data_IF_321063197378
#
_entry.id   IF_321063197378
#
_cell.length_a   1.000
_cell.length_b   1.000
_cell.length_c   1.000
_cell.angle_alpha   90.00
_cell.angle_beta   90.00
_cell.angle_gamma   90.00
#
_symmetry.space_group_name_H-M   'P 1'
#
loop_
_entity.id
_entity.type
_entity.pdbx_description
1 polymer ?
#
# COMPACT_ATOMS: atom_id res chain seq x y z
N UNK A 1 32.49 18.69 -4.38
CA UNK A 1 31.78 18.58 -5.37
C UNK A 1 30.42 17.00 -4.76
N UNK A 2 31.19 16.26 -5.11
CA UNK A 2 30.23 14.94 -4.68
C UNK A 2 29.60 15.17 -3.65
N UNK A 3 30.15 15.03 -2.33
CA UNK A 3 28.91 15.35 -1.10
C UNK A 3 28.03 16.61 -1.10
N UNK A 4 28.53 17.56 -2.00
CA UNK A 4 27.42 18.82 -1.87
C UNK A 4 26.21 18.36 -3.01
N UNK A 5 26.14 17.48 -3.98
CA UNK A 5 25.26 17.05 -4.47
C UNK A 5 24.47 15.78 -3.64
N UNK A 6 25.04 15.01 -3.28
CA UNK A 6 24.37 13.98 -2.53
C UNK A 6 23.69 14.77 -1.21
N UNK A 7 23.95 15.73 -1.05
CA UNK A 7 23.31 16.38 0.74
C UNK A 7 22.25 17.59 -0.44
N UNK A 8 22.17 17.84 -1.36
CA UNK A 8 21.23 18.77 -2.00
C UNK A 8 20.27 17.58 -2.72
N UNK A 9 20.69 16.22 -3.12
CA UNK A 9 19.36 15.32 -3.34
C UNK A 9 19.21 14.47 -2.22
N UNK A 10 19.53 14.31 -0.85
CA UNK A 10 19.26 14.13 0.46
C UNK A 10 18.13 15.55 0.95
N UNK A 11 18.29 16.40 0.66
CA UNK A 11 17.30 17.81 1.02
C UNK A 11 16.03 18.02 0.02
N UNK A 12 16.54 17.43 -1.02
CA UNK A 12 15.72 17.48 -2.05
C UNK A 12 15.59 19.55 -2.77
N UNK A 13 16.78 19.43 -2.89
CA UNK A 13 16.71 20.75 -2.60
C UNK A 13 17.34 21.42 -4.49
N UNK A 14 16.39 21.26 -5.49
CA UNK A 14 16.61 21.63 -6.80
C UNK A 14 17.30 22.46 -6.97
N UNK A 15 17.46 23.82 -6.45
CA UNK A 15 17.62 24.94 -6.46
C UNK A 15 19.16 25.00 -6.27
N UNK A 16 19.72 24.31 -5.23
CA UNK A 16 21.03 24.95 -4.76
C UNK A 16 22.12 24.04 -5.98
N UNK A 17 21.11 22.39 -6.16
CA UNK A 17 21.42 21.84 -7.30
C UNK A 17 21.78 21.93 -8.62
N UNK A 18 20.96 22.72 -9.07
CA UNK A 18 21.03 23.66 -10.53
C UNK A 18 22.15 24.34 -10.15
N UNK A 19 21.94 25.16 -9.08
CA UNK A 19 23.51 26.26 -8.79
C UNK A 19 25.02 25.10 -9.03
N UNK A 20 25.07 24.71 -8.04
CA UNK A 20 26.17 23.52 -8.32
C UNK A 20 26.29 23.25 -9.96
N UNK A 21 25.45 22.62 -10.47
CA UNK A 21 25.70 21.90 -11.56
C UNK A 21 25.94 22.93 -12.76
N UNK A 22 25.41 24.15 -12.61
CA UNK A 22 25.81 25.87 -13.64
C UNK A 22 26.98 25.84 -12.90
N UNK A 23 27.80 25.54 -11.57
CA UNK A 23 29.38 26.10 -11.20
C UNK A 23 30.29 24.95 -11.99
N UNK A 24 29.77 23.55 -12.34
CA UNK A 24 30.61 22.74 -12.67
C UNK A 24 30.93 23.19 -14.05
N UNK A 25 29.80 23.51 -15.04
CA UNK A 25 29.57 23.38 -16.43
C UNK A 25 30.75 24.68 -16.80
N UNK A 26 30.60 25.89 -15.86
CA UNK A 26 31.40 27.21 -16.26
C UNK A 26 32.78 27.20 -16.24
N UNK A 27 33.10 25.94 -14.99
CA UNK A 27 34.68 25.68 -14.86
C UNK A 27 35.38 25.10 -15.70
N UNK A 28 34.22 24.51 -16.70
CA UNK A 28 34.78 23.44 -17.91
C UNK A 28 35.96 22.68 -17.30
N UNK A 29 35.29 21.93 -16.25
CA UNK A 29 36.13 20.57 -15.27
C UNK A 29 36.30 19.84 -16.57
N UNK A 30 37.30 19.62 -17.53
CA UNK A 30 37.51 18.98 -18.71
C UNK A 30 37.36 17.72 -17.94
N UNK A 31 36.11 17.00 -18.98
CA UNK A 31 35.58 15.29 -18.22
C UNK A 31 35.23 15.55 -17.20
N UNK A 32 33.99 15.15 -16.72
CA UNK A 32 33.28 15.32 -16.13
C UNK A 32 33.25 13.78 -15.83
N UNK A 33 33.80 13.23 -14.31
CA UNK A 33 34.49 12.06 -14.38
C UNK A 33 33.35 11.33 -13.95
N UNK A 34 32.87 9.90 -14.22
CA UNK A 34 31.84 8.99 -13.67
C UNK A 34 31.16 9.28 -12.69
N UNK A 35 32.29 9.16 -11.48
CA UNK A 35 31.89 9.87 -9.62
C UNK A 35 30.84 10.80 -9.74
N UNK A 36 31.37 12.24 -10.23
CA UNK A 36 30.71 12.96 -10.51
C UNK A 36 29.23 13.49 -11.29
N UNK A 37 29.16 12.53 -12.58
CA UNK A 37 28.10 12.36 -13.34
C UNK A 37 27.09 11.64 -12.49
N UNK A 38 27.43 10.37 -11.96
CA UNK A 38 26.47 9.75 -11.13
C UNK A 38 25.92 10.57 -10.08
N UNK A 39 26.61 11.41 -9.22
CA UNK A 39 26.35 12.65 -8.32
C UNK A 39 25.28 13.18 -8.97
N UNK A 40 25.45 13.81 -10.06
CA UNK A 40 24.69 14.52 -10.93
C UNK A 40 23.08 14.03 -11.11
N UNK A 41 23.32 12.62 -11.53
CA UNK A 41 22.12 12.04 -11.36
C UNK A 41 21.40 11.76 -10.64
N UNK A 42 21.71 11.17 -9.77
CA UNK A 42 21.50 11.14 -7.85
C UNK A 42 20.65 12.13 -8.06
N UNK A 43 21.13 13.21 -7.86
CA UNK A 43 20.63 14.35 -7.46
C UNK A 43 19.46 15.04 -7.98
N UNK A 44 19.44 14.78 -9.60
CA UNK A 44 18.06 15.12 -9.94
C UNK A 44 17.45 13.74 -9.55
N UNK A 45 17.68 12.86 -9.99
CA UNK A 45 16.66 11.58 -9.57
C UNK A 45 15.99 12.02 -8.64
N UNK A 46 17.12 12.11 -7.19
CA UNK A 46 15.96 12.72 -5.75
C UNK A 46 15.83 13.66 -5.74
N UNK A 47 15.65 14.74 -6.26
CA UNK A 47 14.56 16.14 -7.06
C UNK A 47 13.49 15.64 -7.43
N UNK A 48 13.64 14.39 -8.53
CA UNK A 48 12.26 14.77 -9.44
C UNK A 48 12.12 14.89 -10.55
N UNK A 49 13.44 15.61 -11.05
CA UNK A 49 13.51 16.19 -12.46
C UNK A 49 14.27 14.76 -13.06
N UNK A 50 13.53 14.20 -13.86
CA UNK A 50 13.79 13.31 -14.74
C UNK A 50 14.04 13.58 -16.32
N UNK A 51 13.50 14.08 -16.17
CA UNK A 51 14.20 15.06 -17.68
C UNK A 51 15.79 15.92 -17.71
N UNK A 52 15.67 16.25 -16.57
CA UNK A 52 17.51 16.47 -16.50
C UNK A 52 18.44 15.50 -16.83
N UNK A 53 17.93 14.49 -15.74
CA UNK A 53 19.00 13.00 -15.16
C UNK A 53 18.59 12.62 -16.71
N UNK A 54 17.93 12.31 -17.61
CA UNK A 54 17.53 11.53 -18.43
C UNK A 54 19.04 12.13 -19.51
N UNK A 55 18.82 13.90 -19.46
CA UNK A 55 19.76 13.98 -20.73
C UNK A 55 21.60 14.58 -20.24
N UNK A 56 21.29 14.22 -19.28
CA UNK A 56 22.71 13.73 -18.24
C UNK A 56 23.44 12.66 -18.52
N UNK A 57 22.31 11.66 -18.39
CA UNK A 57 22.87 10.01 -18.32
C UNK A 57 22.72 9.92 -19.82
N UNK A 58 21.99 10.98 -21.08
CA UNK A 58 22.21 10.61 -22.72
C UNK A 58 23.63 11.30 -22.59
N UNK A 59 23.88 11.83 -22.03
CA UNK A 59 25.13 12.65 -22.59
C UNK A 59 26.24 12.44 -22.26
N UNK A 60 26.13 11.47 -21.27
CA UNK A 60 27.41 10.78 -20.69
C UNK A 60 28.85 9.47 -21.87
N UNK A 61 29.64 10.19 -21.73
CA UNK A 61 29.78 9.24 -22.79
C UNK A 61 30.50 7.50 -22.19
N UNK A 62 30.50 7.63 -20.14
CA UNK A 62 30.50 6.39 -20.14
C UNK A 62 29.65 6.46 -19.02
N UNK A 63 29.37 5.33 -18.86
CA UNK A 63 28.26 4.67 -18.37
C UNK A 63 28.40 3.32 -17.07
N UNK A 64 28.51 3.15 -16.17
CA UNK A 64 28.65 2.50 -15.83
C UNK A 64 26.97 1.10 -15.23
N UNK A 65 27.34 0.17 -14.38
CA UNK A 65 25.85 0.27 -13.68
C UNK A 65 24.92 0.89 -12.98
N UNK A 66 26.37 1.61 -12.20
CA UNK A 66 25.46 2.66 -11.26
C UNK A 66 24.78 3.31 -12.25
N UNK A 67 25.47 4.54 -12.88
CA UNK A 67 24.29 5.84 -13.52
C UNK A 67 23.24 4.56 -14.16
N UNK A 68 23.40 3.64 -14.33
CA UNK A 68 21.84 2.58 -15.21
C UNK A 68 20.73 2.47 -14.57
N UNK A 69 21.20 2.04 -13.13
CA UNK A 69 20.23 1.87 -12.20
C UNK A 69 19.94 2.56 -11.33
N UNK A 70 20.65 3.95 -11.28
CA UNK A 70 19.73 4.94 -10.48
C UNK A 70 19.01 6.22 -11.51
N UNK A 71 19.01 5.94 -13.01
CA UNK A 71 18.17 6.12 -13.75
C UNK A 71 16.80 5.63 -13.49
N UNK A 72 17.48 3.91 -13.96
CA UNK A 72 15.92 3.09 -14.04
C UNK A 72 15.02 3.27 -12.83
N UNK A 73 15.76 3.10 -11.72
CA UNK A 73 15.01 3.22 -10.17
C UNK A 73 14.28 4.63 -10.00
N UNK A 74 14.87 5.98 -10.56
CA UNK A 74 13.91 7.10 -10.95
C UNK A 74 13.03 6.78 -11.66
N UNK A 75 12.80 6.47 -12.73
CA UNK A 75 11.62 6.18 -13.32
C UNK A 75 10.71 5.29 -12.53
N UNK A 76 11.18 4.10 -12.32
CA UNK A 76 10.28 3.17 -11.52
C UNK A 76 9.90 4.26 -10.57
N UNK A 77 10.67 4.87 -9.46
CA UNK A 77 9.80 5.70 -8.70
C UNK A 77 8.44 6.49 -8.60
N UNK A 78 8.34 7.13 -9.99
CA UNK A 78 7.95 8.27 -10.66
C UNK A 78 6.60 7.31 -11.20
N UNK A 79 6.65 5.83 -11.48
CA UNK A 79 5.81 5.23 -12.02
C UNK A 79 5.93 4.78 -13.53
N UNK A 80 6.77 6.05 -13.98
CA UNK A 80 7.07 5.43 -15.54
C UNK A 80 7.96 4.26 -15.96
N UNK A 81 7.55 2.53 -15.19
CA UNK A 81 7.86 1.62 -15.39
C UNK A 81 8.27 1.16 -16.71
N UNK A 82 7.54 0.95 -17.76
CA UNK A 82 8.00 0.92 -19.10
C UNK A 82 9.44 1.73 -19.89
N UNK A 83 9.19 3.39 -19.48
CA UNK A 83 10.39 3.53 -19.60
C UNK A 83 11.72 2.79 -18.89
N UNK A 84 11.55 2.43 -17.73
CA UNK A 84 12.72 2.23 -16.96
C UNK A 84 13.11 0.52 -17.42
N UNK A 85 11.65 -0.37 -17.94
CA UNK A 85 11.99 -1.13 -18.69
C UNK A 85 12.73 -1.07 -19.71
N UNK A 86 12.46 -0.22 -20.88
CA UNK A 86 13.28 -0.12 -22.05
C UNK A 86 14.74 0.36 -21.68
N UNK A 87 15.24 0.66 -20.50
CA UNK A 87 16.50 1.30 -20.22
C UNK A 87 17.21 0.06 -19.84
N UNK A 88 16.57 -0.57 -18.66
CA UNK A 88 16.76 -2.57 -18.64
C UNK A 88 17.12 -2.96 -19.79
N UNK A 89 16.46 -3.05 -20.86
CA UNK A 89 16.95 -3.75 -21.67
C UNK A 89 18.05 -3.24 -22.40
N UNK A 90 18.13 -1.95 -22.78
CA UNK A 90 19.41 -1.48 -23.37
C UNK A 90 20.64 -1.84 -22.65
N UNK A 91 20.80 -2.16 -21.07
CA UNK A 91 21.72 -2.31 -20.35
C UNK A 91 22.81 -3.35 -20.30
N UNK A 92 23.50 -3.03 -20.66
CA UNK A 92 24.99 -4.22 -20.98
C UNK A 92 24.80 -5.18 -20.27
N UNK A 93 25.15 -4.84 -18.78
CA UNK A 93 25.47 -5.83 -17.99
C UNK A 93 24.25 -5.21 -16.75
N UNK A 94 23.52 -6.32 -16.55
CA UNK A 94 22.13 -6.33 -15.37
C UNK A 94 23.31 -7.27 -13.62
N UNK A 95 23.13 -6.56 -12.74
CA UNK A 95 23.29 -6.99 -11.70
C UNK A 95 21.93 -7.14 -10.75
N UNK A 96 22.22 -7.79 -9.70
CA UNK A 96 21.00 -7.75 -8.70
C UNK A 96 19.91 -6.65 -8.15
N UNK A 97 20.87 -5.56 -8.22
CA UNK A 97 19.78 -3.98 -8.57
C UNK A 97 19.37 -3.48 -9.46
N UNK A 98 19.93 -4.41 -10.53
CA UNK A 98 19.50 -3.88 -11.90
C UNK A 98 17.70 -4.66 -11.80
N UNK A 99 17.89 -5.69 -11.81
CA UNK A 99 17.09 -6.62 -11.57
C UNK A 99 15.73 -6.51 -10.52
N UNK A 100 16.52 -6.72 -9.31
CA UNK A 100 15.13 -5.83 -8.17
C UNK A 100 14.54 -4.48 -8.36
N UNK A 101 15.10 -3.88 -9.17
CA UNK A 101 14.75 -2.27 -9.37
C UNK A 101 13.50 -2.27 -10.27
N UNK A 102 13.29 -2.88 -11.88
CA UNK A 102 12.43 -3.73 -12.20
C UNK A 102 11.10 -4.46 -11.30
N UNK A 103 11.87 -5.20 -11.13
CA UNK A 103 10.78 -6.39 -10.12
C UNK A 103 9.45 -5.63 -9.51
N UNK A 104 10.53 -4.17 -8.63
CA UNK A 104 9.86 -3.81 -7.77
C UNK A 104 9.11 -2.69 -8.41
N UNK A 105 8.81 -2.48 -9.68
CA UNK A 105 8.71 -1.67 -10.78
C UNK A 105 7.07 -2.01 -10.81
N UNK A 106 7.12 -3.57 -11.47
CA UNK A 106 6.34 -4.00 -11.84
C UNK A 106 5.16 -4.50 -10.73
N UNK A 107 5.91 -5.13 -9.73
CA UNK A 107 5.03 -5.47 -8.29
C UNK A 107 4.50 -3.89 -8.03
N UNK A 108 4.65 -3.16 -8.20
CA UNK A 108 3.73 -1.71 -7.22
C UNK A 108 2.66 -1.91 -8.61
N UNK A 109 3.05 -1.67 -9.67
CA UNK A 109 1.88 -2.07 -10.47
C UNK A 109 0.68 -3.27 -10.33
N UNK A 110 1.52 -4.07 -9.72
CA UNK A 110 0.50 -5.26 -9.67
C UNK A 110 0.32 -6.34 -11.09
N UNK A 111 1.45 -5.73 -11.76
CA UNK A 111 0.93 -6.76 -12.93
C UNK A 111 1.87 -8.06 -13.11
N UNK A 112 1.44 -8.95 -12.31
CA UNK A 112 1.99 -10.60 -11.70
C UNK A 112 2.42 -10.77 -13.19
N UNK A 113 1.87 -11.30 -14.01
CA UNK A 113 2.52 -11.90 -15.35
C UNK A 113 3.68 -11.47 -16.11
N UNK A 114 3.84 -10.22 -16.19
CA UNK A 114 4.99 -9.16 -16.63
C UNK A 114 6.39 -9.44 -15.40
N UNK A 115 5.96 -9.51 -14.49
CA UNK A 115 6.51 -10.05 -12.96
C UNK A 115 7.63 -11.11 -12.85
N UNK A 116 6.41 -12.19 -13.26
CA UNK A 116 6.93 -13.51 -13.63
C UNK A 116 7.94 -13.73 -14.31
N UNK A 117 7.74 -13.13 -15.68
CA UNK A 117 8.56 -13.28 -16.83
C UNK A 117 10.04 -12.65 -16.72
N UNK A 118 10.13 -11.48 -16.12
CA UNK A 118 11.28 -10.47 -15.41
C UNK A 118 12.12 -11.83 -14.83
N UNK A 119 10.79 -12.03 -13.63
CA UNK A 119 11.83 -12.67 -12.56
C UNK A 119 12.35 -13.89 -13.28
N UNK A 120 11.42 -14.84 -14.14
CA UNK A 120 12.30 -16.08 -15.16
C UNK A 120 13.51 -16.04 -16.08
N UNK A 121 13.77 -14.41 -16.55
CA UNK A 121 14.76 -13.64 -17.30
C UNK A 121 15.94 -13.59 -16.03
N UNK A 122 15.69 -13.30 -14.92
CA UNK A 122 16.56 -12.69 -13.96
C UNK A 122 17.55 -14.48 -13.43
N UNK A 123 16.63 -15.55 -13.56
CA UNK A 123 17.03 -16.94 -13.46
C UNK A 123 17.94 -17.33 -14.94
N UNK A 124 17.48 -16.98 -15.97
CA UNK A 124 17.77 -17.45 -16.71
C UNK A 124 19.52 -16.96 -17.26
N UNK A 125 19.62 -15.67 -16.65
CA UNK A 125 21.15 -14.91 -17.02
C UNK A 125 21.98 -15.18 -15.46
N UNK A 126 21.13 -16.44 -14.64
CA UNK A 126 22.28 -16.70 -13.43
C UNK A 126 22.32 -16.01 -12.60
N UNK A 127 21.50 -14.86 -12.38
CA UNK A 127 21.32 -13.72 -11.03
C UNK A 127 20.77 -14.50 -10.02
N UNK A 128 21.39 -14.59 -9.30
CA UNK A 128 20.76 -15.51 -7.86
C UNK A 128 19.61 -14.22 -7.11
N UNK A 129 18.51 -14.80 -7.01
CA UNK A 129 17.52 -13.96 -6.38
C UNK A 129 17.75 -13.75 -4.71
N UNK A 130 17.87 -12.30 -4.23
CA UNK A 130 17.61 -12.11 -2.88
C UNK A 130 16.19 -11.94 -2.54
N UNK A 131 16.16 -12.22 -0.69
CA UNK A 131 14.97 -11.88 0.00
C UNK A 131 14.01 -11.05 -0.66
N UNK A 132 14.45 -9.43 -1.02
CA UNK A 132 14.15 -8.57 -1.41
C UNK A 132 12.92 -8.93 -2.77
N UNK A 133 13.63 -9.51 -3.65
CA UNK A 133 13.29 -10.53 -5.12
C UNK A 133 12.33 -10.91 -4.70
N UNK A 134 12.00 -11.42 -3.77
CA UNK A 134 10.99 -13.01 -3.42
C UNK A 134 10.14 -12.28 -2.99
N UNK A 135 10.28 -11.40 -1.91
CA UNK A 135 9.50 -10.61 -1.30
C UNK A 135 8.48 -9.84 -2.37
N UNK A 136 8.93 -9.20 -2.99
CA UNK A 136 8.41 -8.64 -4.75
C UNK A 136 7.30 -9.22 -4.94
N UNK A 137 7.79 -10.54 -5.54
CA UNK A 137 7.37 -11.49 -5.68
C UNK A 137 5.62 -11.63 -4.96
N UNK A 138 5.78 -12.14 -3.76
CA UNK A 138 4.83 -13.12 -2.99
C UNK A 138 4.00 -11.38 -2.54
N UNK A 139 4.48 -10.12 -2.67
CA UNK A 139 3.19 -8.82 -2.45
C UNK A 139 2.18 -9.06 -3.36
N UNK A 140 3.43 -9.26 -4.76
CA UNK A 140 2.20 -8.62 -6.15
C UNK A 140 1.86 -10.01 -6.10
N UNK A 141 1.75 -11.05 -6.09
CA UNK A 141 0.61 -12.49 -5.83
C UNK A 141 -0.75 -12.00 -5.07
N UNK A 142 -0.18 -11.45 -3.22
CA UNK A 142 -1.19 -11.46 -2.86
C UNK A 142 -1.60 -10.07 -2.74
N UNK A 143 -1.68 -8.92 -3.99
CA UNK A 143 -1.91 -7.97 -4.58
C UNK A 143 -3.37 -8.51 -5.52
N UNK A 144 -2.38 -9.30 -6.20
CA UNK A 144 -3.67 -10.20 -7.44
C UNK A 144 -4.68 -11.23 -6.79
N UNK A 145 -4.44 -11.28 -5.40
CA UNK A 145 -5.55 -12.61 -5.12
C UNK A 145 -4.98 -14.28 -5.54
N UNK A 146 -3.62 -13.92 -6.14
CA UNK A 146 -3.41 -15.52 -7.09
C UNK A 146 -2.39 -16.83 -6.46
N UNK A 147 -3.58 -16.91 -5.90
CA UNK A 147 -3.29 -18.40 -4.36
C UNK A 147 -2.22 -19.16 -5.42
N UNK A 148 -2.48 -19.88 -6.53
CA UNK A 148 -1.29 -20.75 -7.21
C UNK A 148 -0.20 -20.20 -7.72
N UNK A 149 0.43 -18.75 -8.26
CA UNK A 149 1.75 -18.38 -8.06
C UNK A 149 2.05 -17.92 -6.71
N UNK A 150 1.56 -17.53 -5.84
CA UNK A 150 2.27 -17.46 -4.18
C UNK A 150 2.56 -18.88 -4.00
N UNK A 151 1.82 -20.32 -4.34
CA UNK A 151 2.34 -20.96 -3.38
C UNK A 151 3.82 -22.10 -4.48
N UNK A 152 3.50 -21.41 -5.83
CA UNK A 152 4.71 -21.62 -6.66
C UNK A 152 6.09 -20.83 -6.36
N UNK A 153 5.50 -20.11 -5.59
CA UNK A 153 6.40 -18.81 -5.25
C UNK A 153 7.17 -19.72 -3.86
N UNK A 154 6.73 -19.59 -2.54
CA UNK A 154 6.42 -21.07 -1.58
C UNK A 154 7.59 -22.23 -1.90
N UNK A 155 6.97 -22.79 -2.80
CA UNK A 155 7.36 -24.37 -3.32
C UNK A 155 8.97 -24.00 -3.64
N UNK A 156 9.19 -22.69 -4.42
CA UNK A 156 10.39 -22.26 -5.06
C UNK A 156 11.44 -22.00 -3.85
N UNK A 157 10.90 -21.42 -2.92
CA UNK A 157 11.81 -20.86 -1.42
C UNK A 157 12.01 -22.18 -0.81
N UNK A 158 11.22 -23.26 -0.84
CA UNK A 158 11.94 -24.18 -0.25
C UNK A 158 12.54 -25.07 -1.39
N UNK A 159 12.75 -25.51 -2.16
CA UNK A 159 13.29 -26.18 -3.09
C UNK A 159 14.94 -25.59 -3.06
N UNK A 160 14.67 -24.32 -3.25
CA UNK A 160 16.05 -23.89 -3.07
C UNK A 160 16.90 -23.24 -1.48
N UNK A 161 16.24 -24.07 -0.62
CA UNK A 161 16.45 -23.66 0.71
C UNK A 161 16.85 -22.77 1.58
N UNK A 162 15.90 -21.62 0.57
CA UNK A 162 16.12 -20.69 1.52
C UNK A 162 15.45 -20.40 2.82
N UNK A 163 16.74 -19.91 3.56
CA UNK A 163 15.88 -19.96 5.25
C UNK A 163 14.76 -18.83 5.28
N UNK A 164 13.79 -19.65 6.30
CA UNK A 164 12.43 -18.96 6.18
C UNK A 164 12.54 -18.05 7.73
N UNK A 165 13.03 -16.86 7.61
CA UNK A 165 12.82 -16.10 8.89
C UNK A 165 11.45 -15.22 9.00
N UNK A 166 11.45 -14.47 9.95
CA UNK A 166 10.42 -13.53 10.56
C UNK A 166 9.56 -12.52 9.00
N UNK A 167 10.45 -12.31 8.05
CA UNK A 167 11.00 -11.05 7.24
C UNK A 167 9.92 -11.92 5.83
N UNK A 168 10.65 -13.24 5.69
CA UNK A 168 9.97 -14.07 4.54
C UNK A 168 8.17 -14.72 4.76
N UNK A 169 8.34 -14.98 6.17
CA UNK A 169 7.50 -15.39 6.70
C UNK A 169 5.89 -14.40 6.53
N UNK A 170 6.47 -13.14 7.42
CA UNK A 170 5.62 -12.30 7.49
C UNK A 170 4.80 -12.33 5.84
N UNK A 171 5.79 -11.96 4.89
CA UNK A 171 4.98 -11.87 3.51
C UNK A 171 4.13 -13.33 3.04
N UNK A 172 4.36 -14.06 3.07
CA UNK A 172 3.87 -15.27 3.18
C UNK A 172 2.54 -15.67 3.55
N UNK A 173 2.71 -15.47 5.12
CA UNK A 173 1.46 -15.13 5.93
C UNK A 173 0.68 -14.40 5.21
N UNK A 174 0.65 -13.10 4.76
CA UNK A 174 0.37 -11.79 4.49
C UNK A 174 -0.78 -12.57 2.79
N UNK A 175 0.35 -12.59 2.34
CA UNK A 175 -0.06 -13.24 0.55
C UNK A 175 -1.10 -14.63 1.06
N UNK A 176 -0.74 -15.68 1.86
CA UNK A 176 -1.93 -16.66 1.91
C UNK A 176 -3.48 -16.14 2.30
N UNK A 177 -3.31 -15.20 3.46
CA UNK A 177 -4.07 -14.43 4.25
C UNK A 177 -5.03 -13.70 2.89
N UNK A 178 -4.30 -13.12 2.35
CA UNK A 178 -5.15 -12.07 1.01
C UNK A 178 -5.79 -13.40 -0.15
N UNK A 179 -4.98 -14.58 -0.20
CA UNK A 179 -5.63 -15.98 -1.21
C UNK A 179 -6.51 -16.65 -0.70
N UNK A 180 -7.22 -16.21 0.70
CA UNK A 180 -8.19 -16.97 1.18
C UNK A 180 -7.46 -18.42 1.74
N UNK A 181 -6.38 -18.66 1.75
CA UNK A 181 -5.41 -19.40 2.73
C UNK A 181 -5.28 -19.44 3.53
N UNK A 182 -6.03 -19.20 4.83
CA UNK A 182 -5.56 -19.42 6.52
C UNK A 182 -4.58 -20.46 6.98
N UNK A 183 -5.43 -21.55 6.34
CA UNK A 183 -5.07 -22.62 7.05
C UNK A 183 -2.76 -23.15 6.67
N UNK A 184 -2.90 -22.93 5.03
CA UNK A 184 -1.38 -22.71 4.48
C UNK A 184 -0.91 -21.64 5.40
N UNK A 185 -1.31 -20.48 5.82
CA UNK A 185 -0.97 -19.09 6.44
C UNK A 185 -0.35 -19.20 7.87
N UNK A 186 -1.16 -20.18 8.43
CA UNK A 186 -0.98 -20.67 9.92
C UNK A 186 0.37 -21.77 9.84
N UNK A 187 0.04 -22.88 9.08
CA UNK A 187 1.27 -23.72 8.84
C UNK A 187 2.74 -23.08 8.78
N UNK A 188 2.78 -21.83 7.75
CA UNK A 188 3.94 -21.00 8.14
C UNK A 188 4.11 -20.46 9.01
N UNK A 189 3.39 -19.91 9.21
CA UNK A 189 3.79 -19.28 11.10
C UNK A 189 4.22 -19.77 12.10
N UNK A 190 3.71 -21.17 11.99
CA UNK A 190 4.06 -22.04 12.85
C UNK A 190 5.76 -22.94 12.78
N UNK A 191 6.03 -22.88 11.21
CA UNK A 191 7.09 -23.35 10.57
C UNK A 191 8.03 -22.12 11.36
N UNK A 192 7.73 -20.82 11.50
CA UNK A 192 8.87 -20.29 12.14
C UNK A 192 9.13 -20.30 13.37
N UNK A 193 10.53 -20.14 13.76
CA UNK A 193 10.74 -20.65 15.06
C UNK A 193 10.91 -19.31 16.31
N UNK A 194 11.90 -18.06 15.53
CA UNK A 194 11.73 -16.79 15.56
C UNK A 194 10.60 -15.85 15.02
N UNK A 195 9.70 -15.25 16.01
CA UNK A 195 8.39 -14.05 15.41
C UNK A 195 8.84 -13.15 15.92
N UNK A 196 8.75 -12.45 14.77
CA UNK A 196 8.52 -10.92 15.32
C UNK A 196 7.04 -10.52 15.03
N UNK A 197 6.98 -9.19 15.85
CA UNK A 197 6.30 -7.98 15.61
C UNK A 197 5.38 -8.14 14.64
N UNK A 198 6.14 -8.50 13.42
CA UNK A 198 5.70 -8.41 11.74
C UNK A 198 4.77 -9.61 11.66
N UNK A 199 5.27 -10.70 12.09
CA UNK A 199 4.53 -12.10 11.42
C UNK A 199 3.72 -11.99 12.25
N UNK A 200 3.81 -11.65 14.34
CA UNK A 200 2.00 -11.80 14.68
C UNK A 200 1.09 -10.94 14.30
N UNK A 201 1.51 -9.88 13.64
CA UNK A 201 0.64 -8.88 13.31
C UNK A 201 -0.03 -9.08 11.68
N UNK A 202 0.66 -9.88 11.06
CA UNK A 202 0.34 -10.31 9.78
C UNK A 202 -0.77 -11.55 10.11
N UNK A 203 -0.68 -12.40 11.03
CA UNK A 203 -1.65 -13.29 11.35
C UNK A 203 -2.69 -12.89 12.04
N UNK A 204 -2.50 -11.57 12.81
CA UNK A 204 -3.62 -11.18 13.50
C UNK A 204 -4.62 -10.55 12.29
N UNK A 205 -4.53 -10.11 11.25
CA UNK A 205 -4.34 -9.20 10.46
C UNK A 205 -5.52 -10.66 9.25
N UNK A 206 -4.38 -11.37 9.09
CA UNK A 206 -4.88 -12.69 8.64
C UNK A 206 -6.55 -12.81 8.90
N UNK A 207 -6.17 -13.55 10.28
CA UNK A 207 -7.90 -13.55 11.24
C UNK A 207 -8.90 -12.64 10.91
N UNK A 208 -8.38 -11.43 11.45
CA UNK A 208 -9.30 -10.37 11.21
C UNK A 208 -10.33 -10.34 9.82
N UNK A 209 -9.69 -10.45 8.88
CA UNK A 209 -9.40 -10.29 7.33
C UNK A 209 -10.72 -12.06 7.51
N UNK A 210 -10.33 -12.79 7.65
CA UNK A 210 -11.45 -13.92 7.52
C UNK A 210 -12.75 -13.85 9.09
N UNK A 211 -13.20 -13.27 9.76
CA UNK A 211 -13.62 -13.34 10.69
C UNK A 211 -13.32 -14.05 11.80
N UNK A 212 -12.29 -14.40 12.00
CA UNK A 212 -11.75 -15.33 12.87
C UNK A 212 -11.49 -14.48 14.07
N UNK A 213 -12.20 -13.58 14.61
CA UNK A 213 -12.28 -12.77 15.90
C UNK A 213 -11.62 -12.87 17.28
N UNK A 214 -12.31 -14.21 17.34
CA UNK A 214 -11.91 -15.35 18.92
C UNK A 214 -10.04 -15.55 18.34
N UNK A 215 -9.71 -16.25 17.41
CA UNK A 215 -8.31 -16.71 17.44
C UNK A 215 -7.30 -15.13 16.98
N UNK A 216 -8.23 -14.46 16.73
CA UNK A 216 -7.36 -12.62 16.57
C UNK A 216 -6.56 -12.33 17.93
N UNK A 217 -7.93 -12.31 18.86
CA UNK A 217 -7.39 -12.27 20.21
C UNK A 217 -6.98 -12.91 20.86
N UNK A 218 -6.84 -14.30 20.68
CA UNK A 218 -6.18 -15.30 21.71
C UNK A 218 -4.61 -15.10 20.60
N UNK A 219 -3.79 -15.00 19.75
CA UNK A 219 -2.91 -14.34 18.75
C UNK A 219 -2.58 -13.54 19.35
N UNK A 220 -3.28 -11.87 20.06
CA UNK A 220 -2.69 -11.02 20.37
C UNK A 220 -2.38 -11.16 21.81
N UNK A 221 -3.19 -11.97 22.66
CA UNK A 221 -2.41 -12.09 23.95
C UNK A 221 -1.32 -12.81 24.21
N UNK A 222 -0.90 -14.20 23.21
CA UNK A 222 0.38 -14.99 23.07
C UNK A 222 1.24 -13.93 22.30
N UNK A 223 1.51 -13.00 22.00
CA UNK A 223 1.91 -11.94 20.98
C UNK A 223 2.77 -11.00 22.47
N UNK A 224 1.78 -10.65 23.16
CA UNK A 224 1.64 -9.96 24.36
C UNK A 224 2.54 -10.46 25.46
N UNK A 225 2.62 -11.77 25.82
CA UNK A 225 3.11 -12.47 26.51
C UNK A 225 5.22 -12.54 26.43
N UNK A 226 5.60 -12.13 25.13
CA UNK A 226 6.97 -12.03 24.96
C UNK A 226 7.43 -10.52 23.90
N UNK A 227 6.63 -9.82 23.31
CA UNK A 227 6.56 -8.71 22.43
C UNK A 227 5.70 -7.56 22.49
N UNK A 228 6.03 -6.40 22.50
CA UNK A 228 5.43 -5.63 22.36
C UNK A 228 4.51 -5.27 21.49
N UNK A 229 3.31 -4.90 21.44
CA UNK A 229 1.98 -4.67 20.13
C UNK A 229 2.76 -3.12 19.42
N UNK A 230 2.59 -3.16 18.08
CA UNK A 230 3.06 -1.31 17.57
C UNK A 230 1.12 -1.42 17.46
N UNK A 231 1.56 0.18 16.74
CA UNK A 231 0.29 0.83 16.09
C UNK A 231 0.05 0.20 15.30
N UNK A 232 0.29 -0.59 14.31
CA UNK A 232 -0.15 -1.65 13.08
C UNK A 232 -0.81 -2.79 13.68
N UNK A 233 -0.47 -3.33 14.79
CA UNK A 233 -0.94 -4.64 15.90
C UNK A 233 -2.35 -4.22 15.91
N UNK A 234 -2.54 -2.85 16.72
CA UNK A 234 -3.95 -2.23 16.86
C UNK A 234 -4.60 -2.28 16.01
N UNK A 235 -4.85 -1.69 15.05
CA UNK A 235 -5.25 -1.31 13.86
C UNK A 235 -6.08 -2.93 13.35
N UNK A 236 -5.44 -3.93 13.55
CA UNK A 236 -5.11 -5.43 13.12
C UNK A 236 -6.15 -5.86 13.88
N UNK A 237 -6.04 -5.87 15.65
CA UNK A 237 -6.98 -6.72 16.56
C UNK A 237 -8.18 -5.74 16.71
N UNK A 238 -8.05 -4.33 16.19
CA UNK A 238 -9.63 -3.36 16.17
C UNK A 238 -10.16 -3.76 15.06
N UNK A 239 -9.62 -3.71 13.96
CA UNK A 239 -10.01 -4.14 12.86
C UNK A 239 -10.75 -5.93 13.27
N UNK A 240 -10.36 -6.93 13.75
CA UNK A 240 -10.51 -8.06 14.03
C UNK A 240 -12.08 -8.07 15.08
N UNK A 241 -12.54 -7.09 15.94
CA UNK A 241 -12.99 -6.82 16.86
C UNK A 241 -14.36 -6.21 15.84
N UNK A 242 -13.80 -5.21 14.97
CA UNK A 242 -15.22 -4.53 14.45
C UNK A 242 -16.10 -5.22 13.44
N UNK A 243 -15.43 -5.87 12.64
CA UNK A 243 -15.75 -7.13 11.65
C UNK A 243 -16.64 -8.68 12.57
N UNK A 244 -16.15 -8.46 13.71
CA UNK A 244 -16.76 -10.06 14.74
C UNK A 244 -17.61 -9.58 15.80
N UNK A 245 -18.18 -8.24 15.39
CA UNK A 245 -19.20 -7.35 16.72
C UNK A 245 -18.75 -6.96 17.79
N UNK A 246 -17.26 -7.63 18.41
CA UNK A 246 -16.86 -7.14 19.75
C UNK A 246 -16.80 -6.11 20.40
N UNK A 247 -17.68 -5.43 20.73
CA UNK A 247 -17.88 -3.99 20.59
C UNK A 247 -16.64 -4.01 22.07
N UNK A 248 -17.38 -4.74 23.56
CA UNK A 248 -16.77 -4.29 24.45
C UNK A 248 -15.29 -5.16 24.52
N UNK A 249 -14.87 -5.93 24.17
CA UNK A 249 -13.25 -5.95 23.78
C UNK A 249 -12.68 -4.69 23.08
N UNK A 250 -13.03 -4.61 21.70
CA UNK A 250 -12.43 -3.25 20.95
C UNK A 250 -12.41 -2.09 21.92
N UNK A 251 -13.29 -1.43 22.83
CA UNK A 251 -13.08 -0.45 23.62
C UNK A 251 -11.99 -1.08 24.68
N UNK A 252 -12.04 -1.57 25.28
CA UNK A 252 -11.28 -2.19 25.86
C UNK A 252 -9.28 -2.03 25.72
N UNK A 253 -9.23 -2.98 24.43
CA UNK A 253 -8.31 -2.84 23.48
C UNK A 253 -7.49 -1.32 23.22
N UNK A 254 -8.51 -0.56 22.46
CA UNK A 254 -7.99 0.91 22.43
C UNK A 254 -7.96 2.05 23.68
N UNK A 255 -8.39 1.58 24.65
CA UNK A 255 -8.03 2.16 25.65
C UNK A 255 -6.64 2.31 26.49
N UNK A 256 -6.64 0.73 26.15
CA UNK A 256 -5.11 -0.14 26.84
C UNK A 256 -3.97 0.30 25.88
N UNK A 257 -4.20 1.14 24.69
CA UNK A 257 -3.00 0.94 23.49
C UNK A 257 -2.49 2.24 24.20
N UNK A 258 -3.18 3.48 24.45
CA UNK A 258 -2.66 4.50 25.38
C UNK A 258 -2.51 4.28 26.39
N UNK A 259 -2.99 3.93 27.44
CA UNK A 259 -2.52 3.73 28.93
C UNK A 259 -1.54 2.58 29.13
N UNK A 260 -1.26 1.69 28.87
CA UNK A 260 -0.79 0.46 29.15
C UNK A 260 1.10 0.48 28.14
N UNK A 261 0.64 1.25 26.67
CA UNK A 261 1.58 0.96 25.36
C UNK A 261 2.20 2.67 25.26
N UNK A 262 1.61 3.69 25.57
CA UNK A 262 1.93 5.05 25.54
C UNK A 262 1.59 5.55 23.91
N UNK A 263 1.19 4.40 23.35
CA UNK A 263 0.44 4.57 21.86
C UNK A 263 -0.67 5.50 21.77
N UNK A 264 -0.33 6.67 21.10
CA UNK A 264 -1.32 7.93 20.88
C UNK A 264 -2.40 7.48 19.70
N UNK A 265 -3.28 7.33 19.75
CA UNK A 265 -4.35 6.84 18.23
C UNK A 265 -4.29 7.57 17.11
N UNK A 266 -4.10 7.15 16.37
CA UNK A 266 -4.11 7.54 14.71
C UNK A 266 -5.46 7.35 14.65
N UNK A 267 -5.49 8.35 13.15
CA UNK A 267 -6.45 8.25 12.01
C UNK A 267 -6.71 6.78 11.94
N UNK A 268 -6.52 5.68 11.56
CA UNK A 268 -6.35 4.35 11.34
C UNK A 268 -7.01 3.68 12.12
N UNK A 269 -7.18 3.59 13.97
CA UNK A 269 -7.72 3.46 14.81
C UNK A 269 -8.67 3.74 15.63
N UNK A 270 -9.04 5.20 15.42
CA UNK A 270 -10.16 5.98 15.46
C UNK A 270 -10.99 5.43 14.10
N UNK A 271 -10.99 4.99 12.95
CA UNK A 271 -11.24 4.69 11.85
C UNK A 271 -11.68 2.97 12.50
N UNK A 272 -10.84 2.24 13.08
CA UNK A 272 -11.48 0.81 13.73
C UNK A 272 -12.64 0.97 14.75
N UNK A 273 -12.44 1.80 15.53
CA UNK A 273 -13.31 2.27 16.74
C UNK A 273 -14.53 2.68 16.40
N UNK A 274 -14.92 3.58 15.53
CA UNK A 274 -15.94 4.26 14.80
C UNK A 274 -16.76 3.02 14.10
N UNK A 275 -15.93 2.25 13.07
CA UNK A 275 -16.77 1.06 12.39
C UNK A 275 -16.75 0.10 13.21
N UNK A 276 -16.43 -0.38 14.03
CA UNK A 276 -17.08 -1.11 15.63
C UNK A 276 -17.96 -0.54 16.41
N UNK A 277 -18.13 0.68 16.14
CA UNK A 277 -19.53 0.98 17.21
C UNK A 277 -20.55 1.25 16.37
N UNK A 278 -20.44 1.69 14.91
CA UNK A 278 -21.49 2.07 14.45
C UNK A 278 -22.07 0.46 13.87
N UNK A 279 -21.19 -0.35 13.78
CA UNK A 279 -21.56 -1.71 13.08
C UNK A 279 -22.42 -2.36 14.56
N UNK A 280 -22.40 -1.91 15.36
CA UNK A 280 -23.01 -2.34 16.75
C UNK A 280 -24.22 -1.55 17.32
N UNK A 281 -24.80 -0.80 16.58
CA UNK A 281 -25.73 0.00 16.47
C UNK A 281 -25.13 1.18 17.25
N UNK A 282 -24.45 1.50 17.83
CA UNK A 282 -23.73 2.18 18.89
C UNK A 282 -23.61 3.76 17.98
N UNK A 283 -24.31 4.38 17.21
CA UNK A 283 -24.18 5.42 16.08
C UNK A 283 -23.50 6.82 16.65
N UNK A 284 -24.86 6.87 17.99
CA UNK A 284 -24.19 8.37 18.85
C UNK A 284 -23.14 8.14 19.93
N UNK A 285 -22.72 6.99 20.01
CA UNK A 285 -21.30 6.85 20.72
C UNK A 285 -20.15 7.14 19.82
N UNK A 286 -20.52 6.33 18.09
CA UNK A 286 -19.87 6.70 16.98
C UNK A 286 -19.46 7.99 16.91
N UNK A 287 -20.64 8.89 16.76
CA UNK A 287 -20.47 10.49 16.61
C UNK A 287 -19.87 11.46 17.73
N UNK A 288 -20.02 10.73 18.88
CA UNK A 288 -19.54 11.21 19.85
C UNK A 288 -17.35 11.12 19.73
N UNK A 289 -17.28 9.85 19.54
CA UNK A 289 -15.72 9.74 19.27
C UNK A 289 -15.61 10.71 17.56
N UNK A 290 -16.05 11.05 16.76
CA UNK A 290 -15.81 11.42 15.73
C UNK A 290 -15.72 13.18 16.27
N UNK A 291 -16.51 13.76 16.93
CA UNK A 291 -17.03 15.04 17.54
C UNK A 291 -15.69 15.36 18.16
N UNK A 292 -14.73 14.50 19.14
CA UNK A 292 -14.07 14.56 20.08
C UNK A 292 -13.00 13.78 20.10
N UNK A 293 -12.08 13.57 18.59
CA UNK A 293 -11.01 12.61 17.99
C UNK A 293 -10.25 14.07 17.99
N UNK A 294 -8.66 14.24 18.46
CA UNK A 294 -8.20 15.33 17.73
C UNK A 294 -7.60 15.29 16.46
N UNK A 295 -8.04 14.33 15.81
CA UNK A 295 -7.65 14.52 14.14
C UNK A 295 -8.97 14.50 13.37
N UNK A 296 -8.52 15.35 12.29
CA UNK A 296 -9.47 15.41 11.65
C UNK A 296 -10.03 14.16 10.69
N UNK A 297 -11.53 13.97 10.88
CA UNK A 297 -12.08 12.94 10.05
C UNK A 297 -12.06 12.56 8.47
N UNK A 298 -11.40 11.25 8.60
CA UNK A 298 -11.08 10.75 7.20
C UNK A 298 -12.61 10.64 6.46
N UNK A 299 -12.61 10.57 4.75
CA UNK A 299 -13.62 9.80 4.38
C UNK A 299 -13.65 8.30 4.11
N UNK A 300 -13.24 7.61 4.81
CA UNK A 300 -12.88 6.23 5.18
C UNK A 300 -14.35 6.31 6.62
N UNK A 301 -13.89 7.39 7.46
CA UNK A 301 -14.24 7.11 9.06
C UNK A 301 -15.85 7.59 8.30
N UNK A 302 -16.78 8.45 8.18
CA UNK A 302 -17.86 9.19 7.67
C UNK A 302 -18.11 7.83 6.96
N UNK A 303 -17.63 7.10 5.97
CA UNK A 303 -18.04 5.66 4.76
C UNK A 303 -18.70 4.94 5.64
N UNK A 304 -17.70 4.93 6.99
CA UNK A 304 -18.11 3.52 7.46
C UNK A 304 -19.33 3.82 8.40
N UNK A 305 -19.71 5.21 9.27
CA UNK A 305 -20.79 5.65 9.77
C UNK A 305 -21.49 5.54 8.91
N UNK A 306 -21.60 6.15 7.66
CA UNK A 306 -22.86 6.16 6.44
C UNK A 306 -23.30 4.87 6.54
N UNK A 307 -22.64 4.00 6.02
CA UNK A 307 -22.90 2.54 6.46
C UNK A 307 -23.71 1.60 6.81
N UNK A 308 -23.24 2.00 8.40
CA UNK A 308 -23.60 1.74 9.15
C UNK A 308 -24.82 2.28 9.49
N UNK A 309 -25.33 3.54 9.46
CA UNK A 309 -26.55 3.79 9.79
C UNK A 309 -27.71 3.54 8.88
N UNK A 310 -27.05 3.35 7.35
CA UNK A 310 -28.05 2.84 6.74
C UNK A 310 -28.47 1.24 7.13
N UNK A 311 -27.44 0.39 7.51
CA UNK A 311 -28.22 -0.96 7.89
C UNK A 311 -28.40 -1.27 9.43
N UNK A 312 -28.91 0.39 10.22
CA UNK A 312 -29.36 0.28 11.06
C UNK A 312 -30.81 1.36 10.82
N UNK A 313 -31.17 1.61 9.99
CA UNK A 313 -32.17 2.69 9.16
C UNK A 313 -32.01 4.35 10.13
N UNK A 314 -30.94 4.73 10.36
CA UNK A 314 -30.79 5.93 11.25
C UNK A 314 -30.47 6.87 9.58
N UNK A 315 -32.12 7.65 8.76
CA UNK A 315 -31.74 8.49 7.86
C UNK A 315 -31.01 9.62 8.27
N UNK A 316 -31.59 10.46 9.38
CA UNK A 316 -30.71 11.52 9.63
C UNK A 316 -28.93 11.34 9.75
N UNK A 317 -28.75 10.21 10.36
CA UNK A 317 -27.11 10.21 10.31
C UNK A 317 -26.67 9.66 9.17
N UNK A 318 -27.28 9.00 8.68
CA UNK A 318 -26.83 8.63 6.96
C UNK A 318 -26.75 10.26 6.24
N UNK A 319 -27.29 10.96 6.03
CA UNK A 319 -27.64 12.15 5.21
C UNK A 319 -26.52 12.54 6.04
N UNK A 320 -26.38 13.11 7.31
CA UNK A 320 -25.03 13.61 7.88
C UNK A 320 -23.81 13.24 7.77
N UNK A 321 -23.81 11.87 7.60
CA UNK A 321 -22.49 11.63 7.15
C UNK A 321 -22.21 11.37 5.90
N UNK A 322 -23.07 11.52 4.99
CA UNK A 322 -22.93 11.25 3.70
C UNK A 322 -22.59 12.97 3.33
N UNK A 323 -23.14 14.47 3.57
CA UNK A 323 -22.39 15.45 3.16
C UNK A 323 -21.53 15.58 4.05
N UNK A 324 -21.08 15.25 4.69
CA UNK A 324 -19.56 15.03 5.24
C UNK A 324 -18.70 14.54 4.17
N UNK A 325 -19.04 13.04 3.72
CA UNK A 325 -18.55 12.45 2.32
C UNK A 325 -18.14 13.28 1.62
N UNK A 326 -19.21 13.78 0.94
CA UNK A 326 -19.41 14.94 -0.58
C UNK A 326 -18.56 16.53 -0.32
N UNK A 327 -18.55 16.54 1.04
CA UNK A 327 -17.61 17.60 1.58
C UNK A 327 -15.82 17.77 1.06
N UNK A 328 -15.47 16.15 1.87
CA UNK A 328 -14.91 15.86 1.59
C UNK A 328 -13.65 15.88 -0.12
N UNK A 329 -14.95 14.82 -0.62
CA UNK A 329 -14.57 14.39 -2.18
C UNK A 329 -15.94 15.25 -3.08
N UNK A 330 -15.89 16.49 -3.31
CA UNK A 330 -16.59 17.37 -3.91
C UNK A 330 -16.85 16.88 -5.50
N UNK A 331 -15.50 16.59 -6.40
CA UNK A 331 -15.33 16.59 -7.20
C UNK A 331 -15.52 14.71 -7.91
N UNK A 332 -15.96 13.86 -6.53
CA UNK A 332 -15.99 12.34 -6.80
C UNK A 332 -17.48 12.22 -7.27
N UNK A 333 -17.88 11.40 -8.60
CA UNK A 333 -18.72 11.47 -8.65
C UNK A 333 -20.55 10.09 -7.86
N UNK A 334 -19.10 9.04 -7.82
CA UNK A 334 -19.71 8.16 -6.50
C UNK A 334 -20.26 8.82 -4.94
N UNK A 335 -19.49 9.69 -4.73
CA UNK A 335 -20.40 10.72 -3.55
C UNK A 335 -21.94 11.25 -3.59
N UNK A 336 -22.26 11.20 -4.95
CA UNK A 336 -23.62 12.02 -5.29
C UNK A 336 -24.59 10.98 -5.51
N UNK A 337 -23.85 9.83 -6.36
CA UNK A 337 -25.05 8.67 -6.27
C UNK A 337 -24.94 7.93 -5.34
N UNK A 338 -24.20 7.95 -4.24
CA UNK A 338 -24.43 7.68 -2.66
C UNK A 338 -25.55 8.64 -2.15
N UNK A 339 -25.42 9.37 -1.89
CA UNK A 339 -26.26 10.61 -1.48
C UNK A 339 -27.67 10.54 -1.68
N UNK A 340 -27.51 10.41 -3.41
CA UNK A 340 -28.62 10.02 -4.13
C UNK A 340 -29.68 8.79 -3.89
N UNK A 341 -29.34 7.79 -4.26
CA UNK A 341 -29.30 6.31 -3.19
C UNK A 341 -30.14 6.67 -1.90
N UNK A 342 -29.40 7.30 -1.21
CA UNK A 342 -30.04 7.11 0.37
C UNK A 342 -31.30 7.73 0.35
N UNK A 343 -31.47 8.91 -0.21
CA UNK A 343 -32.80 9.82 -0.52
C UNK A 343 -33.93 8.83 -1.32
N UNK A 344 -33.22 8.15 -2.03
CA UNK A 344 -34.37 7.46 -3.00
C UNK A 344 -34.83 6.31 -2.05
N UNK A 345 -33.94 6.08 -0.91
CA UNK A 345 -34.30 4.32 -0.40
C UNK A 345 -35.45 4.73 0.69
N UNK A 346 -35.78 6.14 0.98
CA UNK A 346 -36.29 6.41 1.91
C UNK A 346 -37.53 7.42 1.46
N UNK A 347 -37.99 6.84 0.33
CA UNK A 347 -38.66 7.38 -0.54
C UNK A 347 -38.60 9.25 -0.82
N UNK A 348 -37.85 9.41 -0.57
CA UNK A 348 -37.45 11.16 -0.89
C UNK A 348 -36.71 11.63 -2.18
N UNK A 349 -37.63 11.26 -3.28
CA UNK A 349 -37.75 11.63 -4.54
C UNK A 349 -36.95 12.55 -5.18
N UNK A 350 -37.86 13.74 -4.51
CA UNK A 350 -36.93 15.37 -4.61
C UNK A 350 -35.53 15.54 -4.54
N UNK A 351 -35.48 14.98 -2.73
CA UNK A 351 -34.06 15.20 -2.79
C UNK A 351 -33.06 14.47 -3.52
N UNK A 352 -33.43 13.35 -4.17
CA UNK A 352 -32.53 12.58 -4.84
C UNK A 352 -32.74 13.11 -5.86
N UNK A 353 -33.52 13.43 -6.79
CA UNK A 353 -33.29 14.02 -8.30
C UNK A 353 -32.16 15.47 -8.02
N UNK A 354 -32.61 16.34 -6.89
CA UNK A 354 -31.54 17.59 -6.80
C UNK A 354 -30.22 17.32 -7.04
N UNK A 355 -29.77 16.39 -5.75
CA UNK A 355 -28.78 15.72 -5.83
C UNK A 355 -27.70 15.15 -7.58
N UNK A 356 -28.80 14.51 -7.84
CA UNK A 356 -28.43 14.28 -9.32
C UNK A 356 -28.02 15.54 -10.47
N UNK A 357 -29.19 16.28 -10.45
CA UNK A 357 -28.99 17.63 -10.85
C UNK A 357 -27.88 18.46 -10.83
N UNK A 358 -27.90 18.43 -9.40
CA UNK A 358 -26.32 18.92 -8.86
C UNK A 358 -24.93 18.26 -9.47
N UNK A 359 -24.87 17.04 -9.35
CA UNK A 359 -23.89 16.02 -10.03
C UNK A 359 -23.42 16.28 -11.72
N UNK A 360 -24.78 16.81 -12.23
CA UNK A 360 -25.05 16.82 -13.65
C UNK A 360 -24.37 18.53 -13.58
N UNK A 361 -24.97 19.26 -13.37
CA UNK A 361 -24.26 20.48 -13.41
C UNK A 361 -23.21 21.07 -13.26
N UNK A 362 -22.05 19.73 -12.28
CA UNK A 362 -20.91 19.86 -12.09
C UNK A 362 -20.08 19.12 -13.12
N UNK A 363 -20.62 18.85 -14.09
CA UNK A 363 -20.15 17.42 -15.72
C UNK A 363 -19.55 16.40 -14.87
N UNK A 364 -20.18 15.96 -14.06
CA UNK A 364 -19.80 14.79 -13.30
C UNK A 364 -21.01 13.70 -13.81
N UNK A 365 -19.87 12.54 -14.88
CA UNK A 365 -20.80 11.60 -15.09
C UNK A 365 -20.73 10.47 -14.22
N UNK A 366 -21.84 9.20 -13.83
CA UNK A 366 -21.79 8.11 -13.34
C UNK A 366 -20.67 7.26 -14.06
N UNK A 367 -19.92 6.93 -13.36
CA UNK A 367 -19.52 5.26 -14.52
C UNK A 367 -19.67 4.51 -14.49
N UNK A 368 -19.88 3.76 -15.28
CA UNK A 368 -20.83 2.43 -15.51
C UNK A 368 -20.18 1.67 -15.13
N UNK A 369 -20.66 0.62 -13.90
CA UNK A 369 -20.10 -0.47 -12.97
C UNK A 369 -19.69 -1.38 -13.81
N UNK A 370 -19.20 -2.39 -13.86
CA UNK A 370 -19.11 -3.67 -15.23
C UNK A 370 -18.46 -4.22 -13.49
N UNK A 371 -19.21 -6.07 -13.61
CA UNK A 371 -18.31 -7.19 -13.06
C UNK A 371 -17.45 -8.02 -14.12
N UNK A 372 -16.67 -8.33 -14.28
CA UNK A 372 -15.37 -9.24 -14.88
C UNK A 372 -15.37 -10.60 -13.78
N UNK A 373 -16.07 -11.78 -14.26
CA UNK A 373 -15.88 -13.18 -14.22
C UNK A 373 -14.65 -13.76 -14.96
N UNK A 374 -13.45 -13.95 -14.62
CA UNK A 374 -12.62 -14.35 -14.41
C UNK A 374 -12.89 -16.66 -14.32
N UNK A 375 -12.89 -17.20 -15.32
CA UNK A 375 -12.94 -18.25 -14.79
C UNK A 375 -12.11 -18.96 -15.30
N UNK A 376 -10.36 -20.24 -15.10
CA UNK A 376 -9.60 -20.48 -16.03
C UNK A 376 -8.67 -19.71 -17.06
N UNK A 377 -8.53 -18.32 -16.47
CA UNK A 377 -7.70 -17.66 -17.04
C UNK A 377 -8.61 -16.88 -18.92
N UNK A 378 -9.55 -17.49 -18.76
CA UNK A 378 -10.69 -16.56 -19.33
C UNK A 378 -11.48 -15.35 -19.19
N UNK A 379 -11.61 -14.40 -19.91
CA UNK A 379 -12.74 -13.51 -19.73
C UNK A 379 -13.81 -14.11 -19.76
N UNK A 380 -15.01 -14.25 -19.03
CA UNK A 380 -16.05 -14.46 -19.55
C UNK A 380 -17.04 -12.93 -19.52
N UNK A 381 -17.14 -12.45 -20.53
CA UNK A 381 -17.72 -11.31 -20.79
C UNK A 381 -19.25 -11.07 -20.47
#
# INVERSE_FOLDING_TARGET
MVGLLMSCGGLRDIHIGNSVHAWILRRKVCGISLVLSNALLDMYVKCGDLVLARKIFDASLEKDIVSWNTVIAGYVKVGEVEVAHGLFDEMPIRDLVSWNSIIAGYAQRGNLPTLMDIFNGMIFHKVVPDKFTIVSLICSAAKAGALGQGRWIHGWIVRRQMKLDAFLGSALVDMYCKCGGIEAALVVFQTITVKDVTLWTSMIAGFASHGYGKQALEYFCKMQENLKPNQVTFVAILTACSHNGMVDQGLRIFNTMKENYGIEPGVEHYGCLIDLLARGGKLSEAKRVIDNMPIKPSRSIWGAMLNASRAHGNVEMAEAASMEVLKLEPEKEGSYVLLSNIYASYGNWSHSNRIRETMGNRGLQKTVGFSKLVADGREIR
#
